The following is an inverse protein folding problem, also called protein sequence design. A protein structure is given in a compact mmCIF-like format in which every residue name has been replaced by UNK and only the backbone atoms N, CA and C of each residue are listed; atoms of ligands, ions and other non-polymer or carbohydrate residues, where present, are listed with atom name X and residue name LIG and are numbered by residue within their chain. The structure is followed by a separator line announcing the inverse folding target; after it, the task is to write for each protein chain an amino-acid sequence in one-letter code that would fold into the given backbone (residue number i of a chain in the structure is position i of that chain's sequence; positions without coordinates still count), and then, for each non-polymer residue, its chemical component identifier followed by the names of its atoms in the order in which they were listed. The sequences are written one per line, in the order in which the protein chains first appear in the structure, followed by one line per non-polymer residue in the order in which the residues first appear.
data_IF_405010757782
#
_entry.id   IF_405010757782
#
_cell.length_a   1.000
_cell.length_b   1.000
_cell.length_c   1.000
_cell.angle_alpha   90.00
_cell.angle_beta   90.00
_cell.angle_gamma   90.00
#
_symmetry.space_group_name_H-M   'P 1'
#
loop_
_entity.id
_entity.type
_entity.pdbx_description
1 polymer ?
#
# COMPACT_ATOMS: atom_id res chain seq x y z
N UNK A 1 17.05 12.11 -9.10
CA UNK A 1 15.78 12.98 -9.41
C UNK A 1 14.84 11.75 -9.67
N UNK A 2 14.93 11.16 -10.82
CA UNK A 2 13.90 9.70 -10.92
C UNK A 2 13.70 8.71 -9.96
N UNK A 3 13.87 8.51 -9.24
CA UNK A 3 13.85 7.93 -8.24
C UNK A 3 13.06 8.74 -7.21
N UNK A 4 13.22 9.99 -7.06
CA UNK A 4 12.77 10.93 -6.56
C UNK A 4 11.08 11.17 -7.23
N UNK A 5 11.21 11.08 -8.18
CA UNK A 5 9.86 11.33 -9.33
C UNK A 5 9.28 9.70 -9.52
N UNK A 6 9.65 8.53 -9.51
CA UNK A 6 8.78 7.47 -9.32
C UNK A 6 8.33 7.36 -8.11
N UNK A 7 8.54 7.33 -6.52
CA UNK A 7 8.48 7.22 -5.14
C UNK A 7 7.53 8.37 -5.10
N UNK A 8 7.45 9.56 -5.46
CA UNK A 8 6.40 10.82 -5.35
C UNK A 8 5.15 10.15 -6.46
N UNK A 9 4.86 9.87 -7.15
CA UNK A 9 4.34 9.55 -8.36
C UNK A 9 3.79 7.86 -7.33
N UNK A 10 4.23 7.20 -7.40
CA UNK A 10 3.69 6.04 -6.63
C UNK A 10 2.86 6.11 -5.54
N UNK A 11 4.00 7.03 -4.73
CA UNK A 11 3.04 7.39 -3.57
C UNK A 11 1.69 7.73 -3.55
N UNK A 12 1.66 9.06 -4.37
CA UNK A 12 0.80 9.70 -5.38
C UNK A 12 -0.56 8.58 -5.60
N UNK A 13 -0.50 7.63 -6.37
CA UNK A 13 -1.32 6.65 -6.47
C UNK A 13 -1.91 5.72 -4.74
N UNK A 14 -0.84 5.53 -4.16
CA UNK A 14 -1.10 5.17 -3.64
C UNK A 14 -1.78 5.25 -2.11
N UNK A 15 -1.68 6.82 -1.69
CA UNK A 15 -2.50 7.64 -0.82
C UNK A 15 -4.11 7.70 -1.95
N UNK A 16 -3.88 7.47 -2.76
CA UNK A 16 -5.40 7.62 -2.96
C UNK A 16 -6.43 6.66 -3.40
N UNK A 17 -5.83 5.40 -3.42
CA UNK A 17 -6.49 4.14 -2.91
C UNK A 17 -6.49 3.86 -1.60
N UNK A 18 -5.93 4.39 -0.90
CA UNK A 18 -5.57 4.33 0.75
C UNK A 18 -7.27 5.22 1.26
N UNK A 19 -7.04 6.21 0.54
CA UNK A 19 -8.01 6.90 0.56
C UNK A 19 -9.14 7.15 0.29
N UNK A 20 -9.69 6.45 -1.07
CA UNK A 20 -10.75 5.65 -1.05
C UNK A 20 -11.30 4.56 -0.40
N UNK A 21 -10.18 3.61 0.37
CA UNK A 21 -10.77 2.67 1.17
C UNK A 21 -11.26 3.37 2.75
N UNK A 22 -9.95 4.22 3.18
CA UNK A 22 -10.29 4.76 4.55
C UNK A 22 -11.70 5.52 4.68
N UNK A 23 -11.66 6.82 3.62
CA UNK A 23 -12.68 7.50 3.84
C UNK A 23 -14.39 7.00 3.70
N UNK A 24 -14.23 5.66 3.10
CA UNK A 24 -15.37 5.08 3.23
C UNK A 24 -16.06 5.73 1.31
N UNK A 25 -14.76 6.82 0.65
CA UNK A 25 -15.22 7.23 -0.26
C UNK A 25 -15.80 9.05 -0.60
N UNK A 26 -14.29 9.60 0.80
CA UNK A 26 -14.08 11.04 0.88
C UNK A 26 -12.98 11.13 0.55
N UNK A 27 -12.56 12.22 -0.28
CA UNK A 27 -11.37 12.20 -0.69
C UNK A 27 -10.22 13.25 0.10
N UNK A 28 -10.73 13.95 1.17
CA UNK A 28 -10.04 14.74 1.85
C UNK A 28 -9.56 14.44 3.26
N UNK A 29 -8.18 14.08 3.07
CA UNK A 29 -6.92 13.70 3.86
C UNK A 29 -6.56 14.60 4.76
N UNK A 30 -6.43 14.74 5.99
CA UNK A 30 -5.80 16.34 6.38
C UNK A 30 -4.08 16.19 6.80
N UNK A 31 -3.70 17.59 5.79
CA UNK A 31 -2.22 17.51 6.14
C UNK A 31 -1.60 16.65 7.39
N UNK A 32 -2.03 17.14 8.72
CA UNK A 32 -0.77 16.85 9.70
C UNK A 32 -0.90 15.11 9.68
N UNK A 33 -2.02 14.36 9.47
CA UNK A 33 -2.04 12.72 9.07
C UNK A 33 -1.23 12.48 8.13
N UNK A 34 -0.64 12.80 6.98
CA UNK A 34 0.34 12.54 6.40
C UNK A 34 1.85 12.77 6.15
N UNK A 35 1.74 13.53 7.41
CA UNK A 35 2.96 13.91 7.47
C UNK A 35 3.47 13.15 8.63
N UNK A 36 2.53 12.79 9.43
CA UNK A 36 2.56 11.78 11.08
C UNK A 36 3.22 10.31 9.84
N UNK A 37 2.57 9.66 9.22
CA UNK A 37 2.67 8.55 8.50
C UNK A 37 3.76 8.41 7.77
N UNK A 38 4.33 9.30 7.15
CA UNK A 38 5.65 9.69 6.29
C UNK A 38 6.82 9.83 7.29
N UNK A 39 6.54 9.82 8.66
CA UNK A 39 7.47 10.53 9.37
C UNK A 39 7.75 9.18 10.69
N UNK A 40 6.56 8.56 10.52
CA UNK A 40 6.67 7.65 11.31
C UNK A 40 7.16 5.88 9.96
N UNK A 41 6.78 5.96 9.30
CA UNK A 41 7.41 5.13 8.06
C UNK A 41 8.83 5.11 7.93
N UNK A 42 9.39 6.29 7.76
CA UNK A 42 10.91 6.29 8.35
C UNK A 42 11.51 6.30 9.02
N UNK A 43 11.25 6.27 10.34
CA UNK A 43 11.84 5.94 11.26
C UNK A 43 11.89 4.60 11.54
N UNK A 44 10.54 3.62 10.88
CA UNK A 44 10.78 2.21 10.84
C UNK A 44 11.72 2.01 10.17
N UNK A 45 12.08 2.38 9.07
CA UNK A 45 13.06 2.19 7.87
C UNK A 45 14.21 2.25 8.47
N UNK A 46 14.16 3.12 9.32
CA UNK A 46 16.16 3.86 9.77
C UNK A 46 15.89 2.60 10.76
N UNK A 47 14.72 2.28 11.73
CA UNK A 47 15.11 1.15 12.83
C UNK A 47 15.53 -0.39 12.56
N UNK A 48 15.04 -0.26 11.33
CA UNK A 48 15.13 -1.73 10.68
C UNK A 48 16.49 -2.20 10.03
N UNK A 49 16.96 -1.07 9.24
CA UNK A 49 17.77 -0.92 8.89
C UNK A 49 19.59 -0.70 9.51
N UNK A 50 19.15 -0.35 10.78
CA UNK A 50 20.47 -0.52 11.96
C UNK A 50 20.32 -1.80 12.55
N UNK A 51 19.25 -2.13 13.04
CA UNK A 51 18.76 -3.83 13.58
C UNK A 51 19.66 -5.09 12.75
N UNK A 52 19.56 -4.59 11.43
CA UNK A 52 19.87 -5.86 10.57
C UNK A 52 19.66 -5.44 8.71
N UNK A 53 20.21 -4.47 8.55
CA UNK A 53 20.45 -4.17 6.81
C UNK A 53 19.70 -4.20 6.28
N UNK A 54 19.85 -4.75 4.96
CA UNK A 54 19.13 -4.79 3.65
C UNK A 54 17.93 -6.26 4.34
N UNK A 55 18.61 -7.26 4.95
CA UNK A 55 18.30 -8.39 4.75
C UNK A 55 16.54 -8.11 5.79
N UNK A 56 17.01 -7.23 6.93
CA UNK A 56 15.72 -6.95 7.61
C UNK A 56 14.74 -6.13 6.94
N UNK A 57 14.79 -5.03 6.46
CA UNK A 57 14.35 -4.20 5.12
C UNK A 57 12.92 -5.39 4.12
N UNK A 58 14.24 -6.22 4.13
CA UNK A 58 13.37 -7.30 2.65
C UNK A 58 12.31 -7.99 3.38
N UNK A 59 12.85 -8.87 4.71
CA UNK A 59 11.87 -9.88 5.56
C UNK A 59 10.80 -8.75 5.77
N UNK A 60 10.80 -7.69 6.52
CA UNK A 60 9.79 -7.26 6.71
C UNK A 60 9.16 -6.91 5.39
N UNK A 61 9.44 -6.64 4.24
CA UNK A 61 8.41 -6.26 2.80
C UNK A 61 7.88 -7.58 2.56
N UNK A 62 8.51 -8.63 3.46
CA UNK A 62 7.45 -10.02 2.00
C UNK A 62 6.98 -10.22 3.67
N UNK A 63 7.10 -9.56 4.81
CA UNK A 63 6.25 -10.34 5.93
C UNK A 63 4.69 -9.97 5.77
N UNK A 64 5.07 -8.35 5.16
CA UNK A 64 3.79 -7.60 4.98
C UNK A 64 3.60 -7.71 3.76
N UNK A 65 3.79 -7.89 2.79
CA UNK A 65 3.44 -8.19 1.42
C UNK A 65 2.79 -9.64 1.37
N UNK A 66 3.20 -11.04 1.83
CA UNK A 66 2.30 -12.23 2.11
C UNK A 66 0.88 -12.04 1.97
N UNK A 67 0.67 -11.39 3.66
CA UNK A 67 -1.38 -11.44 3.92
C UNK A 67 -2.16 -10.35 2.19
N UNK A 68 -1.29 -9.86 2.00
CA UNK A 68 -1.65 -8.42 0.94
C UNK A 68 -1.68 -9.51 -0.30
N UNK A 69 -1.06 -10.43 -0.49
CA UNK A 69 -1.05 -11.09 -1.67
C UNK A 69 -1.99 -12.14 -1.75
N UNK A 70 -2.67 -12.76 -0.48
CA UNK A 70 -3.89 -13.70 -0.35
C UNK A 70 -4.54 -12.78 -0.49
N UNK A 71 -5.62 -11.52 0.07
CA UNK A 71 -6.40 -10.28 -0.74
C UNK A 71 -6.25 -10.30 -1.98
N UNK A 72 -5.00 -10.55 -2.55
CA UNK A 72 -5.20 -9.81 -3.95
C UNK A 72 -6.18 -11.26 -5.00
N UNK A 73 -5.76 -12.38 -4.35
CA UNK A 73 -6.02 -13.73 -5.07
C UNK A 73 -7.72 -13.83 -4.69
N UNK A 74 -8.39 -13.85 -3.37
CA UNK A 74 -9.18 -12.90 -3.08
C UNK A 74 -10.25 -12.03 -4.08
N UNK A 75 -9.73 -11.09 -4.21
CA UNK A 75 -10.06 -10.16 -5.07
C UNK A 75 -9.74 -11.19 -6.33
N UNK A 76 -9.03 -11.15 -7.12
CA UNK A 76 -9.38 -11.57 -8.74
C UNK A 76 -9.73 -12.69 -8.19
N UNK A 77 -10.17 -13.77 -7.82
CA UNK A 77 -11.42 -14.65 -7.67
C UNK A 77 -12.70 -14.10 -7.47
N UNK A 78 -13.00 -12.70 -6.79
CA UNK A 78 -14.59 -12.29 -6.52
C UNK A 78 -14.74 -11.54 -8.05
N UNK A 79 -13.52 -10.84 -8.77
CA UNK A 79 -13.71 -10.14 -9.79
C UNK A 79 -14.13 -10.92 -10.82
N UNK A 80 -13.55 -12.43 -10.95
CA UNK A 80 -13.70 -13.65 -11.83
C UNK A 80 -15.70 -14.02 -12.02
N UNK A 81 -15.92 -14.21 -10.08
CA UNK A 81 -17.14 -14.44 -10.25
C UNK A 81 -17.88 -13.48 -10.58
N UNK A 82 -17.97 -11.99 -10.92
CA UNK A 82 -18.71 -11.01 -10.58
C UNK A 82 -19.05 -11.14 -12.02
N UNK A 83 -17.90 -10.77 -13.47
CA UNK A 83 -17.88 -11.09 -14.46
C UNK A 83 -18.90 -12.19 -15.11
N UNK A 84 -18.68 -13.31 -14.51
CA UNK A 84 -19.11 -14.85 -14.84
C UNK A 84 -20.54 -15.07 -14.60
N UNK A 85 -20.36 -13.80 -13.83
CA UNK A 85 -22.17 -13.68 -13.06
C UNK A 85 -22.89 -12.63 -14.10
N UNK A 86 -22.32 -11.51 -14.22
CA UNK A 86 -22.93 -10.82 -15.42
C UNK A 86 -22.98 -11.33 -17.03
N UNK A 87 -21.95 -12.93 -17.33
CA UNK A 87 -22.00 -12.64 -18.71
C UNK A 87 -23.63 -14.07 -18.48
N UNK A 88 -23.88 -14.28 -18.09
CA UNK A 88 -24.86 -15.27 -17.68
C UNK A 88 -26.33 -14.38 -17.75
N UNK A 89 -26.32 -13.36 -17.54
CA UNK A 89 -27.34 -12.23 -18.06
C UNK A 89 -27.65 -11.62 -19.10
#
# INVERSE_FOLDING_TARGET
VLVIVFFVTSSDSGSLVIDTITAGGKLDAPVPQRVFWAVFEGLVAIALMLGGGLASLQAAAVATGFPFAIVLVVMCFSLWRGLAAESRG
#
